data_IF_741100810843
#
_entry.id   IF_741100810843
#
_cell.length_a   1.000
_cell.length_b   1.000
_cell.length_c   1.000
_cell.angle_alpha   90.00
_cell.angle_beta   90.00
_cell.angle_gamma   90.00
#
_symmetry.space_group_name_H-M   'P 1'
#
loop_
_entity.id
_entity.type
_entity.pdbx_description
1 polymer ?
#
# COMPACT_ATOMS: atom_id res chain seq x y z
N UNK A 1 -2.89 7.75 11.37
CA UNK A 1 -3.07 6.92 11.98
C UNK A 1 -2.93 5.45 11.49
N UNK A 2 -1.90 4.76 11.57
CA UNK A 2 -1.94 3.11 11.78
C UNK A 2 -2.74 2.50 10.83
N UNK A 3 -2.61 3.07 9.47
CA UNK A 3 -2.46 1.95 7.61
C UNK A 3 -1.00 2.26 7.67
N UNK A 4 -1.04 0.68 7.34
CA UNK A 4 0.30 0.37 6.88
C UNK A 4 1.90 0.60 7.08
N UNK A 5 1.82 0.29 8.50
CA UNK A 5 3.12 0.28 9.20
C UNK A 5 4.35 -0.39 8.08
N UNK A 6 4.07 -1.01 6.71
CA UNK A 6 5.18 -1.76 6.26
C UNK A 6 5.05 -1.78 5.00
N UNK A 7 3.77 -1.24 4.42
CA UNK A 7 3.55 -0.93 2.78
C UNK A 7 3.78 0.76 2.04
N UNK A 8 3.10 1.69 3.18
CA UNK A 8 3.34 2.90 3.14
C UNK A 8 3.79 3.52 4.31
N UNK A 9 4.62 4.70 4.58
CA UNK A 9 5.17 5.81 5.10
C UNK A 9 3.52 6.58 5.45
N UNK A 10 3.32 6.04 7.01
CA UNK A 10 2.09 6.84 7.86
C UNK A 10 2.51 8.04 8.16
N UNK A 11 3.19 8.92 7.69
CA UNK A 11 3.54 10.45 7.65
C UNK A 11 3.62 11.40 6.26
N UNK A 12 3.27 10.36 5.31
CA UNK A 12 3.59 11.32 3.93
C UNK A 12 2.60 10.49 2.77
N UNK A 13 2.26 9.04 2.85
CA UNK A 13 1.84 8.28 2.16
C UNK A 13 2.47 7.90 1.26
N UNK A 14 3.62 7.97 1.33
CA UNK A 14 4.77 7.04 0.18
C UNK A 14 4.57 5.31 0.55
N UNK A 15 4.75 4.69 -0.91
CA UNK A 15 5.17 3.29 -0.80
C UNK A 15 6.13 2.78 -0.53
N UNK A 16 6.87 2.07 0.78
CA UNK A 16 8.05 1.10 0.38
C UNK A 16 7.77 0.22 -0.79
N UNK A 17 8.50 0.72 -1.49
CA UNK A 17 8.78 -0.62 -2.39
C UNK A 17 9.24 -1.78 -2.15
N UNK A 18 10.01 -1.73 -1.12
CA UNK A 18 10.73 -3.45 -0.85
C UNK A 18 8.82 -4.16 -0.27
N UNK A 19 8.29 -3.76 0.28
CA UNK A 19 7.21 -4.08 0.77
C UNK A 19 6.16 -4.72 -0.14
N UNK A 20 6.36 -4.18 -1.48
CA UNK A 20 5.22 -4.86 -2.41
C UNK A 20 6.03 -5.64 -3.31
N UNK A 21 5.61 -6.96 -3.44
CA UNK A 21 6.42 -7.69 -4.14
C UNK A 21 6.61 -7.53 -5.68
N UNK A 22 5.51 -7.01 -6.29
CA UNK A 22 5.20 -6.32 -7.57
C UNK A 22 6.53 -5.16 -8.00
N UNK A 23 6.71 -4.73 -6.79
CA UNK A 23 7.44 -2.91 -7.12
C UNK A 23 8.91 -3.83 -6.83
N UNK A 24 8.97 -4.27 -5.50
CA UNK A 24 10.82 -5.04 -5.59
C UNK A 24 11.06 -5.93 -6.58
N UNK A 25 10.36 -6.49 -7.36
CA UNK A 25 10.90 -6.96 -8.44
C UNK A 25 10.05 -7.08 -9.37
N UNK A 26 10.16 -5.57 -10.06
CA UNK A 26 9.20 -5.62 -11.28
C UNK A 26 10.18 -6.12 -12.58
N UNK A 27 8.52 -6.80 -13.47
CA UNK A 27 8.65 -7.16 -14.49
C UNK A 27 8.10 -6.09 -15.79
N UNK A 28 9.31 -6.18 -16.98
CA UNK A 28 8.58 -5.44 -18.14
C UNK A 28 7.03 -5.44 -18.42
N UNK A 29 6.94 -6.51 -18.29
CA UNK A 29 5.27 -7.20 -18.76
C UNK A 29 4.12 -6.51 -17.63
N UNK A 30 4.86 -6.14 -16.32
CA UNK A 30 3.85 -5.80 -15.59
C UNK A 30 2.78 -4.53 -15.91
N UNK A 31 1.81 -4.26 -15.12
CA UNK A 31 0.91 -3.37 -15.80
C UNK A 31 0.37 -2.15 -14.47
N UNK A 32 0.40 -1.25 -14.74
CA UNK A 32 -0.54 -0.10 -13.55
C UNK A 32 -1.53 -1.22 -12.83
N UNK A 33 -2.40 -1.76 -13.86
CA UNK A 33 -3.11 -2.90 -13.28
C UNK A 33 -2.91 -3.48 -12.51
N UNK A 34 -1.48 -4.47 -12.65
CA UNK A 34 -1.14 -5.53 -11.69
C UNK A 34 -0.39 -4.68 -10.42
N UNK A 35 -0.02 -3.63 -10.56
CA UNK A 35 0.30 -2.98 -9.09
C UNK A 35 -1.02 -2.28 -8.19
N UNK A 36 -2.05 -2.05 -8.73
CA UNK A 36 -3.46 -1.55 -8.30
C UNK A 36 -4.12 -2.96 -7.73
N UNK A 37 -3.98 -4.22 -8.51
CA UNK A 37 -4.90 -5.74 -7.45
C UNK A 37 -3.63 -6.25 -6.55
N UNK A 38 -2.37 -6.31 -7.16
CA UNK A 38 -1.53 -6.35 -5.51
C UNK A 38 -1.62 -5.52 -4.69
N UNK A 39 -1.91 -4.31 -4.74
CA UNK A 39 -2.22 -3.31 -3.36
C UNK A 39 -3.38 -3.51 -2.63
N UNK A 40 -4.94 -4.00 -3.70
CA UNK A 40 -5.83 -4.00 -3.28
C UNK A 40 -5.83 -5.53 -2.37
N UNK A 41 -5.08 -6.47 -2.67
CA UNK A 41 -4.84 -7.74 -2.14
C UNK A 41 -4.29 -8.01 -0.89
N UNK A 42 -3.27 -6.77 -0.91
CA UNK A 42 -2.18 -6.75 0.54
C UNK A 42 -2.85 -5.89 1.39
N UNK A 43 -4.46 -5.00 1.09
CA UNK A 43 -5.09 -4.37 2.06
C UNK A 43 -6.39 -5.10 2.60
N UNK A 44 -6.73 -6.11 1.77
CA UNK A 44 -7.68 -7.25 2.37
C UNK A 44 -6.40 -8.39 3.11
N UNK A 45 -5.36 -8.49 3.17
CA UNK A 45 -4.79 -9.49 4.04
C UNK A 45 -5.33 -9.51 5.73
N UNK A 46 -5.08 -10.35 6.50
CA UNK A 46 -5.45 -10.76 7.56
C UNK A 46 -4.53 -9.75 8.43
N UNK A 47 -3.20 -9.38 8.07
CA UNK A 47 -2.74 -8.30 8.87
C UNK A 47 -2.95 -7.19 8.74
N UNK A 48 -3.61 -6.33 7.72
CA UNK A 48 -4.17 -5.17 6.84
C UNK A 48 -5.53 -4.84 7.39
N UNK A 49 -6.50 -6.01 7.18
CA UNK A 49 -7.46 -5.70 7.81
C UNK A 49 -8.50 -5.31 8.76
N UNK A 50 -7.22 -5.86 9.84
CA UNK A 50 -7.77 -5.28 11.47
C UNK A 50 -7.05 -3.93 11.70
N UNK A 51 -6.42 -3.29 10.87
CA UNK A 51 -5.64 -2.42 11.32
C UNK A 51 -7.00 -0.98 11.44
N UNK A 52 -6.89 -0.09 12.44
CA UNK A 52 -7.78 1.47 12.38
C UNK A 52 -6.74 1.74 11.17
N UNK A 53 -8.39 2.10 10.17
CA UNK A 53 -8.10 3.55 9.33
C UNK A 53 -8.18 5.03 10.06
N UNK A 54 -7.48 5.84 9.54
CA UNK A 54 -7.69 7.13 9.48
C UNK A 54 -8.82 7.94 8.85
N UNK A 55 -9.92 8.95 9.82
CA UNK A 55 -11.23 9.23 9.23
C UNK A 55 -10.85 9.09 7.65
N UNK A 56 -12.06 8.92 6.83
CA UNK A 56 -12.40 8.74 5.61
C UNK A 56 -12.62 10.36 5.04
N UNK A 57 -12.23 10.81 4.20
CA UNK A 57 -11.78 12.06 3.55
C UNK A 57 -10.25 12.76 3.72
N UNK A 58 -9.27 12.19 4.69
CA UNK A 58 -7.99 12.59 5.13
C UNK A 58 -6.94 12.57 3.92
N UNK A 59 -6.76 13.30 3.01
CA UNK A 59 -5.22 13.13 2.72
C UNK A 59 -4.53 13.73 3.02
N UNK A 60 -2.73 13.25 2.50
CA UNK A 60 -1.70 13.61 2.66
C UNK A 60 -1.16 14.73 2.11
N UNK A 61 -0.63 15.72 2.43
CA UNK A 61 0.06 16.77 1.67
C UNK A 61 1.49 16.55 1.38
N UNK A 62 1.34 16.83 0.05
CA UNK A 62 2.87 16.87 -0.95
C UNK A 62 4.21 17.75 -0.19
#
# INVERSE_FOLDING_TARGET
>A
GALVRHLVHSSNGVVDLRAISVLAKWQNWYSIKVVLQELRRLMMSKENVKLPQPPEGQCYSN
#
